data_IF_737631337785
#
_entry.id   IF_737631337785
#
_cell.length_a   1.000
_cell.length_b   1.000
_cell.length_c   1.000
_cell.angle_alpha   90.00
_cell.angle_beta   90.00
_cell.angle_gamma   90.00
#
_symmetry.space_group_name_H-M   'P 1'
#
loop_
_entity.id
_entity.type
_entity.pdbx_description
1 polymer ?
#
# COMPACT_ATOMS: atom_id res chain seq x y z
N UNK A 1 14.69 11.33 -17.91
CA UNK A 1 15.59 9.85 -16.76
C UNK A 1 15.40 9.93 -15.41
N UNK A 2 14.68 9.12 -14.79
CA UNK A 2 14.19 8.97 -14.15
C UNK A 2 15.07 9.05 -12.67
N UNK A 3 14.98 9.18 -11.56
CA UNK A 3 16.02 9.71 -10.42
C UNK A 3 15.52 8.52 -9.38
N UNK A 4 16.26 7.89 -9.03
CA UNK A 4 15.99 6.82 -7.70
C UNK A 4 15.85 7.81 -6.49
N UNK A 5 14.79 7.48 -6.09
CA UNK A 5 14.63 8.58 -4.27
C UNK A 5 14.44 7.06 -3.22
N UNK A 6 13.90 6.05 -3.83
CA UNK A 6 14.07 5.26 -2.69
C UNK A 6 13.42 3.86 -3.69
N UNK A 7 14.32 2.58 -2.53
CA UNK A 7 13.66 0.99 -3.12
C UNK A 7 13.33 0.04 -1.65
N UNK A 8 12.65 -0.53 -2.29
CA UNK A 8 12.04 -1.71 -1.33
C UNK A 8 11.37 -2.92 -1.42
N UNK A 9 11.00 -3.88 -0.56
CA UNK A 9 9.79 -4.35 -0.57
C UNK A 9 8.45 -4.10 -0.19
N UNK A 10 7.57 -4.65 -1.30
CA UNK A 10 6.04 -4.07 -1.02
C UNK A 10 5.17 -5.37 -0.82
N UNK A 11 4.56 -5.21 -0.36
CA UNK A 11 3.68 -6.48 0.17
C UNK A 11 1.91 -5.64 0.14
N UNK A 12 1.38 -6.86 -0.50
CA UNK A 12 -0.33 -6.56 -0.35
C UNK A 12 -1.30 -7.40 0.45
N UNK A 13 -2.05 -6.81 0.93
CA UNK A 13 -2.48 -7.64 1.72
C UNK A 13 -4.06 -7.34 1.75
N UNK A 14 -4.92 -7.76 1.77
CA UNK A 14 -6.23 -7.54 1.97
C UNK A 14 -7.25 -7.80 3.32
N UNK A 15 -8.16 -6.97 3.69
CA UNK A 15 -8.68 -7.64 5.05
C UNK A 15 -10.37 -7.72 4.64
N UNK A 16 -10.78 -9.52 5.15
CA UNK A 16 -12.23 -9.40 4.62
C UNK A 16 -13.03 -8.92 5.43
N UNK A 17 -14.57 -8.76 5.16
CA UNK A 17 -15.40 -7.78 5.79
C UNK A 17 -15.52 -8.91 7.45
N UNK A 18 -16.15 -7.70 8.44
CA UNK A 18 -16.68 -7.99 9.77
C UNK A 18 -17.34 -9.29 9.67
N UNK A 19 -17.00 -10.50 10.02
CA UNK A 19 -17.74 -12.10 10.48
C UNK A 19 -17.55 -13.14 8.73
N UNK A 20 -16.45 -12.61 8.20
CA UNK A 20 -16.14 -12.99 6.63
C UNK A 20 -15.06 -13.77 6.87
N UNK A 21 -15.15 -15.46 6.95
CA UNK A 21 -13.98 -15.72 6.99
C UNK A 21 -14.01 -16.75 5.54
N UNK A 22 -14.69 -16.61 4.65
CA UNK A 22 -14.16 -16.99 3.48
C UNK A 22 -14.19 -16.39 2.34
N UNK A 23 -13.49 -15.81 1.24
CA UNK A 23 -13.53 -14.56 0.51
C UNK A 23 -13.78 -15.04 -1.00
N UNK A 24 -14.90 -15.12 -1.83
CA UNK A 24 -14.51 -15.51 -2.91
C UNK A 24 -14.53 -13.89 -4.10
N UNK A 25 -14.81 -12.80 -3.67
CA UNK A 25 -14.45 -11.75 -4.12
C UNK A 25 -14.46 -10.53 -3.81
N UNK A 26 -14.23 -9.54 -4.43
CA UNK A 26 -14.18 -7.93 -3.61
C UNK A 26 -14.94 -7.75 -3.11
N UNK A 27 -16.54 -8.29 -3.38
CA UNK A 27 -17.44 -7.87 -2.79
C UNK A 27 -17.18 -8.45 -1.04
N UNK A 28 -16.45 -8.91 -0.44
CA UNK A 28 -16.08 -9.39 1.05
C UNK A 28 -15.05 -8.51 1.53
N UNK A 29 -14.40 -8.25 0.38
CA UNK A 29 -13.34 -7.25 1.13
C UNK A 29 -13.30 -6.44 1.86
N UNK A 30 -13.50 -6.11 2.69
CA UNK A 30 -13.29 -4.70 3.67
C UNK A 30 -12.51 -3.69 3.18
N UNK A 31 -11.06 -4.07 3.32
CA UNK A 31 -10.41 -2.80 3.04
C UNK A 31 -8.63 -3.37 1.96
N UNK A 32 -8.07 -2.57 1.22
CA UNK A 32 -6.69 -2.98 0.99
C UNK A 32 -5.67 -2.18 1.41
N UNK A 33 -4.47 -2.95 2.34
CA UNK A 33 -3.38 -2.48 2.36
C UNK A 33 -2.05 -2.79 1.66
N UNK A 34 -1.27 -1.78 1.73
CA UNK A 34 0.20 -2.26 1.05
C UNK A 34 1.16 -1.72 2.06
N UNK A 35 2.07 -2.45 2.63
CA UNK A 35 2.88 -2.60 3.42
C UNK A 35 4.17 -2.14 2.59
N UNK A 36 5.52 -1.10 2.44
CA UNK A 36 6.37 -1.05 2.07
C UNK A 36 7.34 -1.20 3.26
N UNK A 37 8.52 -1.67 2.92
CA UNK A 37 9.55 -1.46 3.54
C UNK A 37 11.35 -1.15 2.82
N UNK A 38 11.47 -0.30 2.88
CA UNK A 38 12.71 0.58 2.36
C UNK A 38 13.72 -0.14 2.73
N UNK A 39 14.50 -1.03 2.07
CA UNK A 39 15.81 -1.40 2.27
C UNK A 39 17.02 -0.48 2.57
N UNK A 40 17.00 0.57 2.74
CA UNK A 40 17.75 1.86 2.99
C UNK A 40 16.71 2.88 4.51
N UNK A 41 15.88 2.66 4.19
CA UNK A 41 15.31 3.13 5.20
C UNK A 41 15.05 2.53 6.95
N UNK A 42 14.99 3.45 8.07
CA UNK A 42 14.17 3.04 9.40
C UNK A 42 13.52 2.20 9.46
N UNK A 43 11.88 2.50 8.57
CA UNK A 43 10.37 2.66 9.17
C UNK A 43 9.34 1.31 8.32
N UNK A 44 8.99 0.21 8.57
CA UNK A 44 7.50 -0.11 7.54
C UNK A 44 7.04 0.77 7.62
N UNK A 45 6.18 1.00 6.65
CA UNK A 45 5.17 1.91 6.63
C UNK A 45 3.69 1.10 5.91
N UNK A 46 2.74 1.21 6.88
CA UNK A 46 1.12 0.51 6.27
C UNK A 46 0.84 1.27 5.87
N UNK A 47 -0.10 1.29 4.30
CA UNK A 47 -1.29 2.50 3.63
C UNK A 47 -2.21 1.63 3.56
N UNK A 48 -2.95 2.34 3.85
CA UNK A 48 -4.47 2.21 3.71
C UNK A 48 -4.98 2.24 2.00
N UNK A 49 -5.70 1.85 1.42
CA UNK A 49 -5.79 2.31 0.14
C UNK A 49 -7.74 2.53 0.27
N UNK A 50 -7.83 3.59 -0.12
CA UNK A 50 -9.25 4.24 0.31
C UNK A 50 -10.72 3.50 -0.68
N UNK A 51 -10.37 2.59 -1.64
CA UNK A 51 -10.95 1.75 -2.36
C UNK A 51 -10.08 0.02 -1.95
N UNK A 52 -11.03 -0.60 -2.55
CA UNK A 52 -10.85 -1.78 -2.20
C UNK A 52 -9.49 -2.88 -2.75
N UNK A 53 -9.37 -1.51 -4.54
CA UNK A 53 -8.04 -2.23 -5.63
C UNK A 53 -7.49 -0.89 -5.53
N UNK A 54 -6.42 -0.94 -6.34
CA UNK A 54 -5.92 -0.11 -6.87
C UNK A 54 -6.58 0.22 -7.97
N UNK A 55 -5.97 1.41 -8.29
CA UNK A 55 -6.16 2.14 -9.57
C UNK A 55 -5.81 1.35 -10.83
N UNK A 56 -6.93 1.29 -11.47
CA UNK A 56 -6.75 1.18 -13.08
C UNK A 56 -6.00 1.75 -13.89
N UNK A 57 -4.98 1.27 -14.41
CA UNK A 57 -4.07 2.49 -15.16
C UNK A 57 -4.80 3.04 -16.35
N UNK A 58 -5.37 1.70 -17.37
CA UNK A 58 -6.30 2.17 -18.54
C UNK A 58 -7.07 3.10 -18.72
N UNK A 59 -8.32 3.07 -17.29
CA UNK A 59 -8.86 3.88 -17.39
C UNK A 59 -8.40 5.44 -16.28
N UNK A 60 -6.88 5.34 -16.19
CA UNK A 60 -6.49 6.43 -15.63
C UNK A 60 -6.99 7.03 -14.03
N UNK A 61 -7.21 5.83 -13.47
CA UNK A 61 -8.48 5.67 -12.09
C UNK A 61 -7.12 6.49 -11.09
N UNK A 62 -8.15 7.29 -10.19
CA UNK A 62 -7.42 8.20 -9.12
C UNK A 62 -7.83 7.99 -7.64
N UNK A 63 -7.17 7.09 -6.90
CA UNK A 63 -7.72 6.64 -5.73
C UNK A 63 -6.70 7.54 -4.47
N UNK A 64 -7.72 7.79 -3.60
CA UNK A 64 -6.78 8.29 -2.59
C UNK A 64 -6.19 7.27 -1.27
N UNK A 65 -5.23 7.46 -0.93
CA UNK A 65 -4.37 6.00 0.28
C UNK A 65 -4.20 7.30 1.29
N UNK A 66 -3.99 6.60 2.49
CA UNK A 66 -3.29 7.07 3.54
C UNK A 66 -1.93 6.51 3.98
N UNK A 67 -1.47 6.58 4.89
CA UNK A 67 -0.17 6.36 5.64
C UNK A 67 -1.06 6.02 6.79
N UNK A 68 -1.03 4.44 7.05
CA UNK A 68 -2.36 4.34 8.80
C UNK A 68 -1.38 4.41 10.08
N UNK A 69 0.00 3.57 9.59
CA UNK A 69 0.77 3.53 10.76
C UNK A 69 2.65 3.48 10.01
N UNK A 70 3.27 3.83 10.76
CA UNK A 70 4.99 3.88 10.91
C UNK A 70 5.53 3.17 11.99
N UNK A 71 5.90 1.70 11.52
CA UNK A 71 7.07 1.32 12.86
C UNK A 71 8.19 1.17 12.34
N UNK A 72 9.20 0.87 13.91
CA UNK A 72 10.77 0.27 13.38
C UNK A 72 10.65 -0.74 13.36
N UNK A 73 9.50 -1.67 14.34
CA UNK A 73 9.77 -2.89 14.15
C UNK A 73 8.13 -3.73 13.52
N UNK A 74 8.43 -4.98 13.21
CA UNK A 74 7.19 -5.97 12.34
C UNK A 74 6.13 -6.43 13.31
N UNK A 75 6.26 -6.38 14.26
CA UNK A 75 5.19 -6.98 15.60
C UNK A 75 4.68 -5.68 16.16
N UNK A 76 4.97 -4.46 16.15
CA UNK A 76 4.12 -3.16 16.19
C UNK A 76 2.68 -3.11 14.96
N UNK A 77 2.93 -4.20 13.48
CA UNK A 77 1.69 -4.02 12.85
C UNK A 77 0.71 -5.17 13.80
N UNK A 78 1.23 -6.21 14.58
CA UNK A 78 0.61 -7.22 14.76
C UNK A 78 -1.25 -7.02 15.21
N UNK A 79 -0.81 -6.09 15.65
CA UNK A 79 -2.29 -5.65 16.79
C UNK A 79 -3.10 -5.20 15.33
N UNK A 80 -2.94 -4.45 14.14
CA UNK A 80 -3.42 -4.92 12.80
C UNK A 80 -3.68 -5.60 11.95
N UNK A 81 -2.92 -6.27 12.03
CA UNK A 81 -2.59 -7.43 10.79
C UNK A 81 -3.37 -9.14 11.52
N UNK A 82 -3.85 -9.03 12.66
CA UNK A 82 -3.81 -10.01 13.53
C UNK A 82 -5.56 -10.10 13.03
N UNK A 83 -6.30 -11.78 13.51
CA UNK A 83 -7.67 -11.50 14.09
C UNK A 83 -8.12 -10.45 15.02
N UNK A 84 -9.23 -10.01 15.55
CA UNK A 84 -9.81 -9.36 16.41
C UNK A 84 -11.19 -9.45 16.47
N UNK A 85 -11.32 -10.04 18.35
CA UNK A 85 -12.42 -10.47 18.65
C UNK A 85 -12.75 -8.83 19.64
N UNK A 86 -14.42 -8.44 19.19
CA UNK A 86 -14.62 -7.35 19.73
C UNK A 86 -16.57 -7.53 20.23
N UNK A 87 -16.50 -7.22 21.24
CA UNK A 87 -18.46 -7.04 21.72
C UNK A 87 -18.94 -5.56 21.09
N UNK A 88 -20.14 -6.27 20.63
CA UNK A 88 -20.80 -4.62 20.39
C UNK A 88 -22.05 -4.66 20.80
N UNK A 89 -22.76 -3.31 21.24
CA UNK A 89 -23.62 -3.51 22.52
C UNK A 89 -25.04 -3.87 21.48
N UNK A 90 -25.31 -3.77 20.39
CA UNK A 90 -26.22 -4.14 19.48
C UNK A 90 -26.31 -5.67 18.90
N UNK A 91 -25.38 -6.12 18.73
CA UNK A 91 -25.24 -7.10 17.86
C UNK A 91 -24.14 -7.97 18.70
N UNK A 92 -23.88 -8.69 19.56
CA UNK A 92 -22.99 -9.48 19.91
C UNK A 92 -21.89 -9.38 19.61
N UNK A 93 -20.89 -10.77 20.10
CA UNK A 93 -19.83 -10.58 19.68
C UNK A 93 -19.38 -10.31 17.86
N UNK A 94 -18.00 -10.03 17.68
CA UNK A 94 -17.87 -9.77 16.36
C UNK A 94 -16.39 -10.30 16.24
N UNK A 95 -16.45 -10.73 15.22
CA UNK A 95 -15.07 -11.23 14.19
C UNK A 95 -14.48 -10.60 14.09
N UNK A 96 -13.23 -9.74 13.88
CA UNK A 96 -12.98 -9.59 12.16
C UNK A 96 -11.23 -10.30 11.89
N UNK A 97 -11.44 -11.04 11.13
CA UNK A 97 -10.55 -11.96 10.57
C UNK A 97 -9.22 -11.03 10.06
N UNK A 98 -8.38 -11.87 9.94
CA UNK A 98 -6.91 -11.59 10.18
C UNK A 98 -6.85 -10.66 8.35
N UNK A 99 -5.27 -10.04 8.27
CA UNK A 99 -5.32 -9.47 7.13
C UNK A 99 -4.42 -10.58 6.13
N UNK A 100 -5.46 -11.25 4.57
CA UNK A 100 -4.24 -12.30 4.04
C UNK A 100 -3.81 -11.51 2.93
N UNK A 101 -2.07 -12.16 2.73
CA UNK A 101 -1.34 -11.84 2.23
C UNK A 101 -2.13 -11.82 0.31
N UNK A 102 -1.86 -11.21 -0.60
CA UNK A 102 -2.05 -11.28 -1.66
C UNK A 102 -1.19 -11.10 -3.41
N UNK A 103 -0.39 -9.94 -2.59
CA UNK A 103 1.07 -10.05 -3.55
C UNK A 103 2.49 -9.66 -2.81
N UNK A 104 3.52 -9.73 -3.24
CA UNK A 104 4.25 -9.38 -2.48
C UNK A 104 5.38 -9.22 -3.98
N UNK A 105 6.09 -8.09 -3.61
CA UNK A 105 7.33 -7.88 -4.83
C UNK A 105 8.54 -6.96 -4.39
N UNK A 106 9.13 -5.96 -5.11
CA UNK A 106 9.91 -5.15 -5.19
C UNK A 106 9.25 -3.66 -5.57
N UNK A 107 9.74 -2.45 -4.88
CA UNK A 107 8.94 -1.54 -5.46
C UNK A 107 10.51 -0.53 -5.60
N UNK A 108 10.00 0.96 -6.41
CA UNK A 108 10.81 1.68 -6.52
C UNK A 108 10.19 2.79 -6.33
N UNK A 109 10.48 3.89 -5.51
CA UNK A 109 9.86 5.61 -5.82
C UNK A 109 10.87 6.44 -6.30
N UNK A 110 10.49 6.75 -7.82
CA UNK A 110 11.64 7.25 -8.58
C UNK A 110 10.73 9.22 -8.91
N UNK A 111 11.83 10.00 -8.98
CA UNK A 111 11.28 11.80 -9.47
C UNK A 111 11.14 11.28 -10.99
N UNK A 112 10.43 11.84 -11.79
CA UNK A 112 10.18 11.76 -13.22
C UNK A 112 9.93 12.74 -13.54
N UNK A 113 10.29 14.08 -14.10
CA UNK A 113 10.18 15.62 -14.67
C UNK A 113 9.42 16.27 -13.04
N UNK A 114 8.13 16.90 -13.35
CA UNK A 114 7.55 16.93 -12.14
C UNK A 114 6.88 16.13 -11.04
N UNK A 115 7.02 15.07 -11.48
CA UNK A 115 5.69 13.94 -10.63
C UNK A 115 6.94 12.94 -10.14
N UNK A 116 6.37 12.16 -8.92
CA UNK A 116 6.92 11.16 -8.54
C UNK A 116 6.37 10.18 -8.75
N UNK A 117 6.26 8.71 -9.35
CA UNK A 117 6.36 7.05 -9.92
C UNK A 117 6.53 6.27 -8.72
N UNK A 118 5.24 5.74 -8.08
CA UNK A 118 5.65 4.45 -7.81
C UNK A 118 5.24 3.40 -8.16
N UNK A 119 7.08 2.89 -8.65
CA UNK A 119 6.88 1.69 -9.41
C UNK A 119 7.04 0.18 -8.64
N UNK A 120 6.20 -0.98 -8.96
CA UNK A 120 6.78 -2.22 -8.77
C UNK A 120 6.61 -3.39 -9.58
N UNK A 121 7.21 -4.22 -9.07
CA UNK A 121 6.97 -5.78 -10.05
C UNK A 121 7.08 -6.57 -8.85
N UNK A 122 6.02 -7.55 -9.32
CA UNK A 122 5.86 -9.10 -8.31
C UNK A 122 7.04 -10.11 -8.21
N UNK A 123 6.70 -10.57 -7.38
CA UNK A 123 7.73 -11.62 -7.13
C UNK A 123 6.54 -12.82 -6.89
N UNK A 124 6.09 -12.72 -5.90
CA UNK A 124 4.45 -13.40 -6.10
C UNK A 124 3.47 -13.10 -5.39
N UNK A 125 2.43 -13.85 -6.34
CA UNK A 125 2.04 -14.46 -6.75
C UNK A 125 3.08 -14.43 -8.49
N UNK A 126 3.85 -15.40 -8.99
CA UNK A 126 4.26 -15.78 -10.10
C UNK A 126 3.73 -15.52 -11.44
N UNK A 127 2.14 -15.62 -11.34
CA UNK A 127 1.60 -15.71 -12.00
C UNK A 127 -0.07 -15.31 -11.21
N UNK A 128 -0.36 -13.78 -11.52
CA UNK A 128 -1.83 -13.26 -10.85
C UNK A 128 -2.85 -14.34 -11.43
N UNK A 129 -3.50 -14.29 -10.32
CA UNK A 129 -5.36 -14.86 -10.50
C UNK A 129 -6.19 -14.45 -10.40
N UNK A 130 -6.91 -14.49 -10.13
CA UNK A 130 -8.55 -14.02 -9.73
C UNK A 130 -8.49 -13.08 -8.66
N UNK A 131 -8.01 -13.47 -7.87
CA UNK A 131 -7.86 -12.12 -6.28
C UNK A 131 -7.04 -11.13 -6.91
N UNK A 132 -6.07 -11.35 -7.53
CA UNK A 132 -4.72 -10.11 -7.85
C UNK A 132 -5.85 -9.01 -8.74
N UNK A 133 -6.27 -9.87 -10.04
CA UNK A 133 -7.06 -9.30 -11.39
C UNK A 133 -8.06 -8.57 -10.33
N UNK A 134 -8.88 -9.14 -9.24
CA UNK A 134 -10.26 -8.28 -9.11
C UNK A 134 -9.63 -6.96 -7.95
N UNK A 135 -8.43 -6.88 -7.58
CA UNK A 135 -7.79 -5.94 -6.98
C UNK A 135 -7.15 -5.54 -7.19
N UNK A 136 -7.11 -5.38 -8.93
CA UNK A 136 -6.31 -4.24 -9.76
C UNK A 136 -4.63 -4.42 -9.44
N UNK A 137 -4.47 -5.70 -9.02
CA UNK A 137 -2.61 -5.98 -9.03
C UNK A 137 -2.39 -6.55 -9.93
N UNK A 138 -1.71 -5.77 -10.20
CA UNK A 138 -0.92 -5.84 -11.76
C UNK A 138 0.59 -6.64 -11.51
N UNK A 139 1.18 -7.92 -12.56
CA UNK A 139 2.66 -8.22 -12.43
C UNK A 139 3.69 -6.75 -12.14
N UNK A 140 3.23 -6.03 -12.69
CA UNK A 140 4.23 -4.93 -12.88
C UNK A 140 3.26 -3.47 -13.27
N UNK A 141 3.24 -2.35 -12.48
CA UNK A 141 2.90 -1.00 -12.50
C UNK A 141 3.15 -0.09 -11.56
N UNK A 142 3.39 1.38 -12.68
CA UNK A 142 4.04 2.50 -12.36
C UNK A 142 1.87 3.45 -11.68
N UNK A 143 2.26 3.75 -10.49
CA UNK A 143 1.59 5.18 -10.06
C UNK A 143 2.48 6.08 -9.65
N UNK A 144 1.36 7.73 -10.65
CA UNK A 144 2.09 8.49 -10.16
C UNK A 144 1.73 8.67 -8.37
N UNK A 145 2.06 9.43 -7.81
CA UNK A 145 2.46 9.49 -6.27
C UNK A 145 2.36 11.02 -6.05
N UNK A 146 0.91 11.67 -5.58
CA UNK A 146 1.55 12.73 -5.14
C UNK A 146 0.71 12.71 -3.55
N UNK A 147 1.30 13.87 -2.60
CA UNK A 147 1.06 13.70 -1.11
C UNK A 147 0.20 15.16 -1.27
N UNK A 148 -1.04 15.16 -0.18
CA UNK A 148 -1.93 16.46 -0.23
C UNK A 148 -1.19 17.16 1.00
N UNK A 149 -1.44 18.17 0.99
CA UNK A 149 -0.71 19.35 2.07
C UNK A 149 -2.22 18.98 3.07
N UNK A 150 -1.97 18.57 4.29
CA UNK A 150 -2.59 18.22 5.74
C UNK A 150 -3.62 19.70 5.91
N UNK A 151 -2.68 20.62 5.76
CA UNK A 151 -2.85 22.21 6.15
C UNK A 151 -4.13 22.60 4.80
N UNK A 152 -4.34 22.19 3.61
CA UNK A 152 -5.27 22.51 2.75
C UNK A 152 -6.20 22.14 2.67
N UNK A 153 -7.71 23.01 2.56
CA UNK A 153 -9.05 22.36 3.33
C UNK A 153 -9.71 21.06 2.69
N UNK A 154 -10.42 20.32 2.76
CA UNK A 154 -10.66 18.83 2.10
C UNK A 154 -12.55 19.87 1.66
N UNK A 155 -12.59 18.50 0.52
CA UNK A 155 -14.57 18.85 0.34
C UNK A 155 -15.30 18.10 1.79
N UNK A 156 -16.34 18.30 1.80
CA UNK A 156 -17.11 17.73 2.54
C UNK A 156 -16.98 16.62 2.42
N UNK A 157 -17.05 15.56 3.52
CA UNK A 157 -17.38 14.03 3.28
C UNK A 157 -15.70 13.92 2.82
N UNK A 158 -14.58 14.59 2.28
CA UNK A 158 -13.73 14.13 1.81
C UNK A 158 -12.33 14.18 2.74
N UNK A 159 -11.50 12.92 2.91
CA UNK A 159 -10.07 13.14 3.50
C UNK A 159 -10.01 12.32 4.78
N UNK A 160 -9.47 12.57 5.49
CA UNK A 160 -9.26 12.28 6.87
C UNK A 160 -9.47 13.76 7.48
N UNK A 161 -10.28 13.43 8.69
CA UNK A 161 -10.52 14.52 9.19
C UNK A 161 -10.04 14.22 11.22
N UNK A 162 -9.78 15.59 11.80
CA UNK A 162 -9.36 15.94 12.75
C UNK A 162 -7.82 15.32 13.15
N UNK A 163 -7.79 14.93 14.63
CA UNK A 163 -6.59 14.35 14.79
C UNK A 163 -5.85 12.99 14.05
N UNK A 164 -6.45 12.41 13.04
CA UNK A 164 -6.37 11.55 11.96
C UNK A 164 -5.36 11.99 10.74
N UNK A 165 -5.22 13.74 10.87
CA UNK A 165 -4.08 14.28 9.57
C UNK A 165 -3.01 14.10 10.08
N UNK A 166 -2.29 13.95 9.23
CA UNK A 166 -0.67 13.96 9.55
C UNK A 166 0.05 15.56 9.87
N UNK A 167 0.80 15.33 10.99
CA UNK A 167 1.80 16.55 11.39
C UNK A 167 2.74 16.87 10.72
N UNK A 168 3.24 16.97 9.78
CA UNK A 168 4.30 17.28 8.70
C UNK A 168 5.09 18.07 9.39
N UNK A 169 6.81 17.69 9.45
CA UNK A 169 8.13 18.71 9.80
C UNK A 169 7.97 20.02 8.91
N UNK A 170 8.75 20.91 9.60
CA UNK A 170 8.07 22.17 8.55
C UNK A 170 9.25 22.19 7.53
N UNK A 171 9.83 21.14 7.61
CA UNK A 171 10.92 21.13 5.88
C UNK A 171 10.07 20.27 4.99
N UNK A 172 9.22 18.89 5.48
CA UNK A 172 8.37 18.48 4.21
C UNK A 172 6.93 19.71 3.90
N UNK A 173 6.56 20.92 5.25
CA UNK A 173 5.41 21.70 4.80
C UNK A 173 5.56 22.36 3.54
N UNK A 174 7.05 23.60 3.69
CA UNK A 174 8.03 23.82 2.75
C UNK A 174 7.82 23.49 1.48
N UNK A 175 7.83 21.94 1.37
CA UNK A 175 7.98 21.71 -0.17
C UNK A 175 6.68 21.30 -1.17
N UNK A 176 5.49 21.92 -0.29
CA UNK A 176 4.29 21.96 -0.56
C UNK A 176 4.35 23.52 -1.76
N UNK A 177 5.12 24.34 -1.29
CA UNK A 177 5.74 26.06 -1.59
C UNK A 177 3.95 26.52 -1.66
N UNK A 178 2.97 26.37 -0.84
CA UNK A 178 1.75 26.69 -0.44
C UNK A 178 0.52 25.98 -1.64
N UNK A 179 0.59 25.13 -2.46
CA UNK A 179 0.46 24.51 -3.27
C UNK A 179 -0.64 23.13 -2.36
N UNK A 180 -1.62 22.74 -2.62
CA UNK A 180 -2.58 21.73 -2.29
C UNK A 180 -2.02 20.02 -1.90
N UNK A 181 -1.21 20.16 -3.55
CA UNK A 181 -0.66 18.65 -3.45
C UNK A 181 1.06 19.21 -3.56
N UNK A 182 1.65 18.26 -3.55
CA UNK A 182 3.19 18.30 -3.80
C UNK A 182 3.41 16.80 -4.52
N UNK A 183 4.39 16.29 -5.36
CA UNK A 183 5.16 15.15 -5.45
C UNK A 183 5.38 14.28 -3.91
N UNK A 184 5.49 12.99 -3.64
CA UNK A 184 6.17 12.58 -3.02
C UNK A 184 7.92 12.66 -2.89
N UNK A 185 8.25 13.94 -2.67
CA UNK A 185 9.62 14.28 -3.16
C UNK A 185 10.27 15.17 -1.55
N UNK A 186 10.62 14.63 -0.86
CA UNK A 186 11.44 13.25 -0.52
C UNK A 186 10.61 12.01 -0.12
N UNK A 187 10.61 10.89 -0.40
CA UNK A 187 9.69 10.13 -0.01
C UNK A 187 9.46 9.90 1.58
N UNK A 188 10.56 10.48 2.39
CA UNK A 188 10.44 10.91 4.23
C UNK A 188 8.40 11.43 3.82
N UNK A 189 7.68 12.18 3.24
CA UNK A 189 6.66 12.73 3.10
C UNK A 189 5.31 11.03 3.79
N UNK A 190 6.28 10.07 3.61
CA UNK A 190 5.29 8.66 3.83
C UNK A 190 5.92 8.25 5.25
N UNK A 191 6.36 8.66 5.72
CA UNK A 191 7.27 8.83 7.20
C UNK A 191 6.29 9.08 8.64
N UNK A 192 5.01 9.14 8.24
CA UNK A 192 4.10 10.41 9.02
C UNK A 192 2.54 9.70 8.99
N UNK A 193 2.51 9.20 9.78
CA UNK A 193 1.11 8.51 10.13
C UNK A 193 0.29 10.02 9.84
N UNK A 194 -0.47 9.24 8.93
CA UNK A 194 -2.20 10.22 8.37
C UNK A 194 -1.54 10.81 7.26
N UNK A 195 -0.72 10.57 6.40
CA UNK A 195 -0.29 11.27 5.23
C UNK A 195 -1.28 10.88 4.35
N UNK A 196 -2.03 11.60 3.73
CA UNK A 196 -2.78 11.01 2.29
C UNK A 196 -2.03 11.46 1.33
N UNK A 197 -1.84 10.41 0.76
CA UNK A 197 -1.52 10.51 -1.10
C UNK A 197 -2.49 10.16 -1.99
N UNK A 198 -2.66 10.41 -3.29
CA UNK A 198 -3.10 10.17 -4.25
C UNK A 198 -2.46 9.13 -5.19
N UNK A 199 -3.15 7.76 -5.70
CA UNK A 199 -2.17 6.92 -6.88
C UNK A 199 -3.06 7.21 -7.78
N UNK A 200 -2.52 7.41 -8.70
CA UNK A 200 -3.06 7.44 -10.23
C UNK A 200 -2.22 6.61 -10.79
N UNK A 201 -3.13 5.86 -11.86
CA UNK A 201 -2.60 5.25 -12.90
C UNK A 201 -2.28 5.99 -14.42
N UNK A 202 -1.00 5.12 -14.10
CA UNK A 202 0.67 5.64 -14.82
C UNK A 202 0.67 4.58 -16.37
N UNK A 203 1.56 3.37 -16.14
CA UNK A 203 2.04 2.61 -16.79
C UNK A 203 1.78 0.88 -16.39
N UNK A 204 1.27 0.18 -17.19
CA UNK A 204 1.44 -1.54 -16.99
C UNK A 204 2.82 -1.81 -17.18
N UNK A 205 3.91 -1.20 -18.08
CA UNK A 205 5.22 -1.72 -18.30
C UNK A 205 6.06 -0.32 -17.67
N UNK A 206 6.00 -0.21 -16.29
CA UNK A 206 6.96 0.59 -15.10
C UNK A 206 8.55 1.02 -15.61
N UNK A 207 8.75 -0.28 -16.04
CA UNK A 207 10.29 -0.63 -16.22
C UNK A 207 10.61 0.09 -17.29
N UNK A 208 10.19 0.53 -18.67
CA UNK A 208 10.06 0.53 -19.64
C UNK A 208 9.67 1.90 -19.74
N UNK A 209 9.12 2.81 -18.67
CA UNK A 209 7.92 3.84 -19.01
C UNK A 209 9.58 5.05 -18.33
N UNK A 210 10.02 4.54 -16.22
CA UNK A 210 10.64 5.07 -15.55
C UNK A 210 12.46 4.97 -16.56
N UNK A 211 12.59 3.70 -17.66
CA UNK A 211 13.61 3.29 -17.71
C UNK A 211 14.78 2.69 -16.79
N UNK A 212 14.11 1.86 -15.82
CA UNK A 212 14.40 1.45 -14.67
C UNK A 212 14.39 -0.19 -14.63
N UNK A 213 15.36 -1.17 -13.92
CA UNK A 213 15.44 -2.29 -14.55
C UNK A 213 14.57 -2.59 -13.04
N UNK A 214 13.50 -3.10 -12.74
CA UNK A 214 12.54 -3.55 -11.40
C UNK A 214 12.91 -5.37 -11.42
N UNK A 215 13.24 -5.77 -12.64
CA UNK A 215 13.61 -7.23 -12.61
C UNK A 215 14.68 -7.52 -11.32
N UNK A 216 15.82 -6.70 -11.75
CA UNK A 216 17.10 -6.35 -10.84
C UNK A 216 16.59 -6.05 -9.19
N UNK A 217 15.39 -5.06 -9.27
CA UNK A 217 15.04 -4.94 -8.06
C UNK A 217 14.68 -6.00 -7.15
N UNK A 218 13.42 -7.15 -7.86
CA UNK A 218 13.27 -8.55 -7.70
C UNK A 218 14.42 -9.14 -7.10
N UNK A 219 15.23 -9.31 -8.12
CA UNK A 219 16.55 -10.16 -7.73
C UNK A 219 16.71 -9.78 -6.06
N UNK A 220 16.90 -8.67 -6.15
CA UNK A 220 17.78 -7.59 -4.63
C UNK A 220 16.58 -8.07 -3.63
N UNK A 221 15.36 -8.30 -3.63
CA UNK A 221 14.51 -8.16 -3.35
C UNK A 221 14.28 -9.88 -1.83
N UNK A 222 15.11 -10.60 -3.08
CA UNK A 222 14.43 -12.56 -2.63
C UNK A 222 15.22 -13.04 -1.34
N UNK A 223 15.43 -11.71 -0.43
CA UNK A 223 16.18 -12.36 0.68
C UNK A 223 14.74 -12.02 2.13
N UNK A 224 13.93 -11.78 1.44
CA UNK A 224 12.89 -11.17 2.50
C UNK A 224 11.54 -11.56 2.35
N UNK A 225 11.07 -12.59 2.69
CA UNK A 225 9.35 -12.90 2.16
C UNK A 225 8.49 -12.02 2.96
N UNK A 226 7.21 -11.85 2.71
CA UNK A 226 5.80 -11.07 3.46
C UNK A 226 6.13 -11.84 5.19
N UNK A 227 6.28 -12.97 5.34
CA UNK A 227 5.85 -14.30 6.35
C UNK A 227 7.46 -13.70 7.10
N UNK A 228 8.49 -13.70 6.72
CA UNK A 228 9.85 -13.63 7.78
C UNK A 228 9.74 -12.24 8.08
N UNK A 229 9.55 -10.84 7.10
CA UNK A 229 9.44 -9.43 7.44
C UNK A 229 8.01 -9.20 8.50
N UNK A 230 7.69 -9.71 8.24
CA UNK A 230 6.51 -9.05 8.91
C UNK A 230 6.16 -9.69 10.47
N UNK A 231 7.10 -11.26 10.39
CA UNK A 231 7.26 -12.49 11.39
C UNK A 231 5.53 -12.24 11.66
N UNK A 232 4.65 -12.78 11.17
CA UNK A 232 3.15 -13.24 11.24
C UNK A 232 3.21 -14.86 10.63
N UNK A 233 2.31 -15.94 11.40
CA UNK A 233 2.41 -17.01 10.50
C UNK A 233 1.71 -17.51 9.66
N UNK A 234 2.46 -18.62 9.11
CA UNK A 234 1.98 -18.75 7.91
C UNK A 234 0.51 -19.65 7.82
N UNK A 235 0.07 -20.06 8.81
CA UNK A 235 -0.77 -21.08 9.36
C UNK A 235 -2.12 -20.46 10.27
N UNK A 236 -1.81 -18.85 10.55
CA UNK A 236 -2.68 -18.23 10.73
C UNK A 236 -3.72 -17.50 10.08
N UNK A 237 -3.57 -17.94 9.00
CA UNK A 237 -4.47 -16.81 7.46
C UNK A 237 -4.10 -18.05 6.42
N UNK A 238 -5.46 -17.35 5.24
CA UNK A 238 -5.04 -18.28 4.05
C UNK A 238 -4.12 -17.13 3.51
N UNK A 239 -3.48 -18.35 2.74
CA UNK A 239 -2.34 -17.93 1.99
C UNK A 239 -2.50 -18.21 0.59
N UNK A 240 -3.53 -19.09 0.46
CA UNK A 240 -3.60 -19.20 -1.33
C UNK A 240 -4.05 -18.02 -2.50
N UNK A 241 -4.62 -17.01 -1.85
CA UNK A 241 -4.20 -15.82 -3.15
C UNK A 241 -2.64 -14.96 -3.31
N UNK A 242 -1.93 -15.50 -2.14
CA UNK A 242 -0.54 -14.90 -2.48
C UNK A 242 0.05 -16.17 -3.33
N UNK A 243 0.11 -17.46 -3.12
CA UNK A 243 0.65 -18.46 -3.65
C UNK A 243 0.11 -19.27 -4.61
N UNK A 244 -1.16 -19.11 -5.13
CA UNK A 244 -1.85 -19.43 -6.17
C UNK A 244 -2.91 -18.68 -6.94
N UNK A 245 -2.58 -17.44 -6.31
CA UNK A 245 -3.55 -16.29 -6.70
C UNK A 245 -5.41 -16.13 -7.00
N UNK A 246 -5.83 -17.48 -5.68
CA UNK A 246 -7.03 -17.71 -5.87
C UNK A 246 -7.76 -17.43 -4.50
N UNK A 247 -9.02 -16.61 -4.36
CA UNK A 247 -9.40 -16.68 -3.02
C UNK A 247 -9.71 -17.75 -2.26
N UNK A 248 -9.39 -17.03 -0.97
CA UNK A 248 -9.71 -18.15 0.29
C UNK A 248 -10.13 -17.37 1.30
#
# INVERSE_FOLDING_TARGET
MAELLEDGDIYFLYRPRVQEEHVDSLAEVQRLLVIMHPWQGRHLRLLVVGRKRLPDIDEHDRFWAFVDEVVDRPEQLHGTLRAREYRTRTRGEREQPPARPVAEGAYVIARHDDHTHLAYQLELPLRPGAAQHELSIEPEASYIVTVKNPEAPSPPGVGLRGARKATLPAALRRRFHGRRFAPVDPPGFLDHPGTEIVLIGAAHDASEELRIDLDAEVERAERSTIFGDLRIGRRERPVAPLFVGEWE
#
